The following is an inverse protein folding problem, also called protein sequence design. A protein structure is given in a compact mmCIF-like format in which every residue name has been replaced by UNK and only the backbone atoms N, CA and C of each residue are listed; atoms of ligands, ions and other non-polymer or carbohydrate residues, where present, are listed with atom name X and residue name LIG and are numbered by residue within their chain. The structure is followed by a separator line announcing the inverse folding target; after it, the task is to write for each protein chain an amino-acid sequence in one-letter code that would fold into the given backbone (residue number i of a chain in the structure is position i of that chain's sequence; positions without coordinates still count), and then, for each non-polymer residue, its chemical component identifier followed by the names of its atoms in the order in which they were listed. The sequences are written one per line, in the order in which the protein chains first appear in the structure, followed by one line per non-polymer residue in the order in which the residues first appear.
data_IF_102327642655
#
_entry.id   IF_102327642655
#
_cell.length_a   1.000
_cell.length_b   1.000
_cell.length_c   1.000
_cell.angle_alpha   90.00
_cell.angle_beta   90.00
_cell.angle_gamma   90.00
#
_symmetry.space_group_name_H-M   'P 1'
#
loop_
_entity.id
_entity.type
_entity.pdbx_description
1 polymer ?
#
# COMPACT_ATOMS: atom_id res chain seq x y z
N UNK A 1 -2.45 9.71 -12.84
CA UNK A 1 -1.91 10.26 -12.05
C UNK A 1 -3.18 11.36 -10.95
N UNK A 2 -3.88 11.76 -11.76
CA UNK A 2 -5.16 12.70 -11.33
C UNK A 2 -6.11 11.67 -10.17
N UNK A 3 -6.08 10.48 -10.21
CA UNK A 3 -7.23 9.55 -9.40
C UNK A 3 -6.03 9.24 -7.75
N UNK A 4 -4.92 9.35 -8.09
CA UNK A 4 -3.84 8.95 -6.88
C UNK A 4 -3.68 10.18 -6.54
N UNK A 5 -3.66 11.54 -7.06
CA UNK A 5 -3.65 12.65 -6.24
C UNK A 5 -5.11 12.83 -5.38
N UNK A 6 -5.94 12.80 -5.96
CA UNK A 6 -6.85 12.68 -4.98
C UNK A 6 -6.99 12.03 -4.10
N UNK A 7 -6.37 10.72 -3.82
CA UNK A 7 -6.69 9.67 -2.92
C UNK A 7 -5.87 9.90 -2.01
N UNK A 8 -4.21 10.90 -2.16
CA UNK A 8 -3.62 12.27 -1.10
C UNK A 8 -4.32 12.87 -0.78
N UNK A 9 -4.76 13.72 -1.21
CA UNK A 9 -5.41 14.76 -1.25
C UNK A 9 -6.23 14.57 -0.02
N UNK A 10 -7.21 13.29 0.01
CA UNK A 10 -8.14 12.85 0.94
C UNK A 10 -7.81 12.14 2.03
N UNK A 11 -6.21 11.92 2.15
CA UNK A 11 -5.83 11.46 3.69
C UNK A 11 -5.60 12.20 4.56
N UNK A 12 -6.67 12.21 5.56
CA UNK A 12 -6.81 13.27 6.53
C UNK A 12 -5.29 13.95 7.20
N UNK A 13 -4.33 12.81 7.53
CA UNK A 13 -3.16 13.23 8.21
C UNK A 13 -1.91 14.19 7.08
N UNK A 14 -2.07 13.81 6.12
CA UNK A 14 -1.47 14.57 5.02
C UNK A 14 -2.12 15.84 5.18
N UNK A 15 -3.13 15.60 4.91
CA UNK A 15 -3.81 17.09 4.70
C UNK A 15 -3.61 18.34 6.22
N UNK A 16 -3.74 17.86 7.33
CA UNK A 16 -3.53 18.78 8.55
C UNK A 16 -1.86 18.85 8.58
N UNK A 17 -1.02 18.03 7.97
CA UNK A 17 0.41 17.66 7.74
C UNK A 17 0.84 19.25 7.34
N UNK A 18 -0.08 19.18 5.91
CA UNK A 18 0.10 20.43 4.65
C UNK A 18 -0.33 21.40 4.94
N UNK A 19 -1.47 21.53 5.17
CA UNK A 19 -2.23 22.66 5.86
C UNK A 19 -1.83 23.72 7.24
N UNK A 20 -0.86 22.82 8.00
CA UNK A 20 0.08 23.47 9.13
C UNK A 20 1.15 23.95 8.67
N UNK A 21 1.53 23.81 7.56
CA UNK A 21 3.41 24.47 7.12
C UNK A 21 4.28 23.98 8.27
N UNK A 22 3.94 23.09 8.21
CA UNK A 22 5.35 22.31 9.21
C UNK A 22 6.82 22.27 8.26
N UNK A 23 6.43 22.09 6.74
CA UNK A 23 7.77 21.96 5.68
C UNK A 23 8.20 23.20 6.18
N UNK A 24 9.92 22.95 5.84
CA UNK A 24 10.98 23.49 6.06
C UNK A 24 11.76 23.00 4.45
N UNK A 25 11.51 23.98 3.80
CA UNK A 25 12.33 23.69 2.38
C UNK A 25 13.80 23.74 2.37
N UNK A 26 14.38 22.83 2.27
CA UNK A 26 15.79 22.52 1.98
C UNK A 26 16.56 22.90 0.79
N UNK A 27 15.20 23.46 -0.15
CA UNK A 27 16.08 23.77 -1.69
C UNK A 27 16.13 25.47 -0.99
N UNK A 28 17.41 25.95 -1.00
CA UNK A 28 17.33 27.04 -0.07
C UNK A 28 17.20 28.47 -0.86
N UNK A 29 16.90 28.23 -2.18
CA UNK A 29 16.38 29.33 -3.30
C UNK A 29 15.63 29.06 -3.86
N UNK A 30 15.26 27.81 -4.42
CA UNK A 30 14.02 27.36 -5.67
C UNK A 30 13.16 26.17 -5.05
N UNK A 31 12.17 26.83 -4.77
CA UNK A 31 11.08 26.17 -3.82
C UNK A 31 10.37 25.55 -5.13
N UNK A 32 10.25 25.81 -6.66
CA UNK A 32 10.01 25.01 -7.44
C UNK A 32 10.24 23.75 -7.84
N UNK A 33 11.72 23.34 -7.56
CA UNK A 33 12.38 22.29 -7.23
C UNK A 33 11.66 21.22 -6.29
N UNK A 34 10.89 21.78 -5.12
CA UNK A 34 10.71 21.17 -4.01
C UNK A 34 9.25 20.24 -3.96
N UNK A 35 9.26 19.01 -4.17
CA UNK A 35 7.79 18.18 -4.39
C UNK A 35 6.41 18.68 -3.64
N UNK A 36 7.30 18.78 -2.15
CA UNK A 36 6.62 19.16 -0.86
C UNK A 36 6.02 20.33 -0.99
N UNK A 37 6.82 21.03 -1.74
CA UNK A 37 6.08 22.72 -1.26
C UNK A 37 4.82 22.49 -2.54
N UNK A 38 5.03 22.32 -3.59
CA UNK A 38 4.13 22.08 -4.99
C UNK A 38 2.95 21.46 -4.24
N UNK A 39 3.05 20.14 -3.32
CA UNK A 39 2.03 19.46 -2.64
C UNK A 39 1.45 20.24 -1.42
N UNK A 40 1.99 21.36 -0.92
CA UNK A 40 1.60 22.18 0.26
C UNK A 40 0.75 23.11 -0.49
N UNK A 41 0.97 23.60 -1.63
CA UNK A 41 0.52 24.77 -2.73
C UNK A 41 -1.12 24.27 -3.17
N UNK A 42 -0.65 22.65 -3.43
CA UNK A 42 -2.01 22.32 -3.83
C UNK A 42 -2.94 21.58 -3.11
N UNK A 43 -2.68 21.42 -1.57
CA UNK A 43 -3.76 21.14 -0.55
C UNK A 43 -4.00 22.34 -0.50
N UNK A 44 -3.49 23.77 -0.26
CA UNK A 44 -3.65 25.31 0.05
C UNK A 44 -5.22 25.37 -1.15
N UNK A 45 -4.80 25.18 -2.63
CA UNK A 45 -5.45 25.72 -3.58
C UNK A 45 -6.84 24.62 -3.13
N UNK A 46 -6.45 23.53 -3.09
CA UNK A 46 -7.90 22.52 -3.09
C UNK A 46 -9.06 22.61 -1.88
N UNK A 47 -8.60 23.17 -1.14
CA UNK A 47 -9.09 23.59 0.22
C UNK A 47 -9.37 24.91 0.37
N UNK A 48 -8.98 25.96 -0.55
CA UNK A 48 -9.34 27.23 -0.79
C UNK A 48 -10.65 27.81 -1.15
N UNK A 49 -11.51 26.65 -1.40
CA UNK A 49 -13.15 26.78 -1.62
C UNK A 49 -13.19 27.19 -3.33
N UNK A 50 -12.27 27.91 -3.47
CA UNK A 50 -12.27 27.51 -5.49
C UNK A 50 -12.60 26.61 -5.85
N UNK A 51 -13.74 26.55 -6.97
CA UNK A 51 -14.13 25.46 -7.43
C UNK A 51 -13.72 25.07 -8.80
N UNK A 52 -12.47 26.02 -9.09
CA UNK A 52 -12.13 25.80 -10.77
C UNK A 52 -11.11 24.78 -10.38
N UNK A 53 -10.98 23.96 -11.44
CA UNK A 53 -10.04 22.54 -11.87
C UNK A 53 -8.78 22.85 -11.42
N UNK A 54 -8.07 22.26 -10.54
CA UNK A 54 -6.13 22.03 -10.39
C UNK A 54 -5.77 21.56 -11.50
N UNK A 55 -4.80 22.31 -12.32
CA UNK A 55 -3.92 22.08 -12.89
C UNK A 55 -2.15 21.22 -12.35
N UNK A 56 -2.29 19.81 -12.52
CA UNK A 56 -1.25 19.45 -11.81
C UNK A 56 -0.19 18.99 -12.65
N UNK A 57 0.75 20.54 -13.89
CA UNK A 57 1.42 20.56 -14.78
C UNK A 57 2.88 20.33 -13.70
N UNK A 58 2.90 21.69 -12.70
CA UNK A 58 4.19 21.57 -11.97
C UNK A 58 4.72 20.40 -11.14
N UNK A 59 3.62 19.57 -10.54
CA UNK A 59 3.41 18.49 -9.88
C UNK A 59 4.21 17.18 -10.86
N UNK A 60 3.49 17.24 -12.07
CA UNK A 60 3.98 16.52 -12.94
C UNK A 60 5.55 16.31 -13.76
N UNK A 61 5.80 17.41 -13.75
CA UNK A 61 7.45 18.23 -14.25
C UNK A 61 8.24 18.05 -13.58
N UNK A 62 8.01 17.46 -12.02
CA UNK A 62 8.62 17.13 -10.88
C UNK A 62 8.67 15.96 -10.68
N UNK A 63 7.93 15.16 -10.48
CA UNK A 63 8.00 13.50 -10.61
C UNK A 63 8.61 13.21 -11.50
N UNK A 64 8.39 13.57 -12.95
CA UNK A 64 9.20 13.47 -13.76
C UNK A 64 10.72 13.57 -14.00
N UNK A 65 11.21 14.37 -13.39
CA UNK A 65 12.50 14.88 -13.27
C UNK A 65 13.32 13.82 -12.56
N UNK A 66 12.34 13.41 -11.11
CA UNK A 66 12.88 12.49 -10.28
C UNK A 66 12.59 11.00 -10.99
N UNK A 67 11.80 11.02 -11.32
CA UNK A 67 11.14 9.28 -11.49
C UNK A 67 11.34 9.74 -13.29
N UNK A 68 12.26 9.34 -14.20
CA UNK A 68 12.40 9.33 -15.54
C UNK A 68 11.78 8.34 -16.49
N UNK A 69 11.35 7.03 -15.45
CA UNK A 69 10.66 6.23 -16.67
C UNK A 69 9.43 6.55 -16.31
N UNK A 70 8.43 7.59 -15.25
CA UNK A 70 6.96 7.61 -15.92
C UNK A 70 7.31 8.86 -16.18
N UNK A 71 8.38 9.61 -17.11
CA UNK A 71 8.30 10.76 -18.10
C UNK A 71 7.64 10.65 -19.32
N UNK A 72 6.84 11.24 -19.85
CA UNK A 72 5.95 11.21 -21.15
C UNK A 72 4.45 10.81 -21.07
N UNK A 73 3.86 11.29 -22.19
CA UNK A 73 2.53 11.28 -22.35
C UNK A 73 1.56 10.45 -22.60
N UNK A 74 2.50 9.35 -22.10
CA UNK A 74 2.17 7.97 -22.64
C UNK A 74 1.22 7.08 -20.91
N UNK A 75 0.31 6.25 -21.27
CA UNK A 75 -0.32 5.97 -20.07
C UNK A 75 0.92 4.98 -19.06
N UNK A 76 0.40 5.11 -17.80
CA UNK A 76 1.69 4.46 -16.72
C UNK A 76 0.66 4.20 -16.01
N UNK A 77 1.38 3.46 -15.05
CA UNK A 77 1.15 2.83 -14.15
C UNK A 77 0.38 3.26 -12.66
N UNK A 78 -1.22 3.34 -12.27
CA UNK A 78 -0.94 4.29 -11.16
C UNK A 78 -0.58 3.92 -10.04
N UNK A 79 -0.03 2.19 -9.62
CA UNK A 79 0.54 2.19 -8.45
C UNK A 79 1.78 2.69 -8.65
N UNK A 80 3.07 2.18 -9.94
CA UNK A 80 4.16 2.79 -10.01
C UNK A 80 4.48 4.33 -9.72
N UNK A 81 3.23 5.03 -10.22
CA UNK A 81 3.47 6.84 -9.42
C UNK A 81 3.14 6.80 -8.64
N UNK A 82 2.18 5.70 -7.80
CA UNK A 82 1.98 6.32 -6.20
C UNK A 82 2.98 5.81 -5.71
N UNK A 83 4.07 4.83 -5.63
CA UNK A 83 5.32 4.56 -4.82
C UNK A 83 6.24 5.50 -5.34
N UNK A 84 6.21 6.01 -6.65
CA UNK A 84 7.62 7.08 -7.08
C UNK A 84 6.99 8.23 -6.48
N UNK A 85 5.90 8.80 -6.23
CA UNK A 85 5.41 10.05 -5.60
C UNK A 85 5.59 9.95 -4.05
N UNK A 86 5.42 8.74 -3.28
CA UNK A 86 5.94 8.38 -1.74
C UNK A 86 7.56 8.65 -1.73
N UNK A 87 8.06 7.91 -2.54
CA UNK A 87 9.39 8.02 -2.55
C UNK A 87 10.21 9.71 -2.58
N UNK A 88 9.65 10.12 -4.22
CA UNK A 88 9.89 11.67 -4.09
C UNK A 88 9.57 12.58 -2.44
N UNK A 89 8.19 12.40 -2.18
CA UNK A 89 8.15 13.00 -0.71
C UNK A 89 8.75 12.58 0.15
N UNK A 90 9.19 11.32 0.23
CA UNK A 90 9.70 11.01 1.76
C UNK A 90 11.47 11.17 1.29
N UNK A 91 12.27 11.52 0.37
CA UNK A 91 13.40 12.08 0.35
C UNK A 91 13.49 13.70 -0.03
N UNK A 92 12.28 14.34 -0.43
CA UNK A 92 12.21 16.04 0.06
C UNK A 92 11.67 16.01 1.39
N UNK A 93 11.12 15.39 2.28
CA UNK A 93 10.67 15.13 3.83
C UNK A 93 12.40 15.39 4.55
N UNK A 94 13.19 14.16 4.14
CA UNK A 94 14.49 13.56 4.70
C UNK A 94 15.35 15.05 4.33
N UNK A 95 15.06 16.06 5.06
CA UNK A 95 15.92 17.18 5.57
C UNK A 95 17.87 16.43 5.30
N UNK A 96 18.84 16.78 5.22
CA UNK A 96 20.13 16.23 4.88
C UNK A 96 20.19 15.49 5.62
N UNK A 97 20.74 13.85 5.76
CA UNK A 97 20.68 13.11 6.63
C UNK A 97 21.85 13.30 7.34
N UNK A 98 21.36 13.20 8.75
CA UNK A 98 22.59 13.15 10.00
C UNK A 98 23.96 12.83 9.81
N UNK A 99 24.91 13.20 9.45
CA UNK A 99 26.17 12.51 8.77
C UNK A 99 27.19 11.19 9.69
N UNK A 100 26.19 10.62 10.62
CA UNK A 100 26.41 9.33 11.27
C UNK A 100 25.76 8.28 10.53
N UNK A 101 26.45 7.11 10.65
CA UNK A 101 26.26 6.19 10.22
C UNK A 101 25.75 5.00 11.12
N UNK A 102 24.30 5.47 11.72
CA UNK A 102 23.70 4.31 12.30
C UNK A 102 22.67 3.80 11.80
N UNK A 103 22.97 2.31 11.63
CA UNK A 103 21.93 1.83 10.28
C UNK A 103 20.43 1.50 10.39
N UNK A 104 19.85 2.27 11.49
CA UNK A 104 18.43 2.20 11.94
C UNK A 104 17.49 2.84 10.91
N UNK A 105 17.01 1.73 9.72
CA UNK A 105 16.25 2.22 8.73
C UNK A 105 14.39 2.93 9.15
N UNK A 106 14.61 4.17 10.39
CA UNK A 106 13.70 4.54 10.44
C UNK A 106 14.20 6.21 10.44
N UNK A 107 13.09 6.97 9.68
CA UNK A 107 13.33 8.40 9.23
C UNK A 107 11.88 8.76 9.81
N UNK A 108 12.05 9.83 10.26
CA UNK A 108 10.57 10.26 11.15
C UNK A 108 9.89 11.38 10.34
N UNK A 109 10.29 11.14 9.03
CA UNK A 109 9.09 11.44 7.99
C UNK A 109 7.35 11.62 7.98
N UNK A 110 6.77 12.84 7.15
CA UNK A 110 5.37 12.53 7.40
C UNK A 110 5.03 11.06 6.91
N UNK A 111 5.81 10.69 5.39
CA UNK A 111 5.12 9.80 4.78
C UNK A 111 5.64 8.89 5.74
N UNK A 112 6.92 8.01 6.14
CA UNK A 112 7.16 7.32 6.86
C UNK A 112 6.19 6.98 8.35
N UNK A 113 6.08 7.90 8.66
CA UNK A 113 4.89 7.72 10.00
C UNK A 113 3.48 7.56 9.40
N UNK A 114 2.77 7.74 8.33
CA UNK A 114 1.53 7.62 7.94
C UNK A 114 1.17 5.98 7.04
N UNK A 115 2.37 6.06 5.97
CA UNK A 115 2.52 4.86 5.43
C UNK A 115 3.09 3.68 5.65
N UNK A 116 4.43 4.02 6.58
CA UNK A 116 5.13 2.53 6.73
C UNK A 116 5.21 2.07 7.81
N UNK A 117 4.84 1.06 7.13
CA UNK A 117 4.60 -0.56 7.83
C UNK A 117 5.70 -1.01 8.32
N UNK A 118 5.55 -2.74 8.63
CA UNK A 118 6.83 -3.19 9.26
C UNK A 118 6.40 -5.14 8.46
N UNK A 119 6.44 -5.47 7.44
CA UNK A 119 6.84 -6.99 7.67
C UNK A 119 7.66 -7.84 8.09
N UNK A 120 6.86 -8.95 9.01
CA UNK A 120 7.63 -9.77 9.19
C UNK A 120 7.96 -11.05 8.52
N UNK A 121 8.96 -10.93 7.93
CA UNK A 121 9.51 -12.49 6.68
C UNK A 121 10.40 -13.60 8.34
N UNK A 122 9.69 -15.07 8.23
CA UNK A 122 9.83 -15.74 8.64
C UNK A 122 10.52 -16.78 8.10
N UNK A 123 11.78 -17.18 7.82
CA UNK A 123 12.57 -18.65 7.57
C UNK A 123 12.65 -19.90 8.30
N UNK A 124 11.45 -20.85 8.15
CA UNK A 124 11.58 -21.82 9.46
C UNK A 124 12.07 -23.24 8.86
N UNK A 125 14.10 -23.28 9.07
CA UNK A 125 14.22 -24.47 8.78
C UNK A 125 13.65 -26.41 8.91
N UNK A 126 13.30 -26.83 8.00
CA UNK A 126 12.45 -28.29 8.05
C UNK A 126 13.36 -29.09 8.69
N UNK A 127 14.52 -28.98 9.05
CA UNK A 127 15.15 -30.14 9.29
C UNK A 127 15.61 -29.83 10.74
N UNK A 128 15.40 -28.67 11.66
CA UNK A 128 15.77 -28.12 12.81
C UNK A 128 14.86 -27.07 13.36
N UNK A 129 14.43 -26.92 12.59
CA UNK A 129 12.75 -26.27 13.62
C UNK A 129 13.53 -24.50 13.04
N UNK A 130 14.76 -24.33 13.10
CA UNK A 130 15.53 -22.85 13.42
C UNK A 130 14.28 -21.87 12.73
N UNK A 131 14.56 -21.14 13.46
CA UNK A 131 13.73 -19.92 12.89
C UNK A 131 14.66 -18.38 12.56
N UNK A 132 14.36 -18.14 11.41
CA UNK A 132 15.54 -16.73 10.99
C UNK A 132 14.26 -15.75 10.92
N UNK A 133 14.22 -14.46 11.62
CA UNK A 133 13.21 -13.55 11.19
C UNK A 133 13.68 -12.25 10.97
N UNK A 134 13.03 -11.90 9.45
CA UNK A 134 13.50 -10.57 9.07
C UNK A 134 12.47 -9.26 9.14
N UNK A 135 12.94 -8.01 9.75
CA UNK A 135 11.45 -7.09 9.31
C UNK A 135 12.28 -6.36 8.59
N UNK A 136 11.23 -6.24 7.56
CA UNK A 136 11.11 -5.56 5.77
C UNK A 136 10.01 -3.93 6.23
N UNK A 137 10.71 -2.97 5.82
CA UNK A 137 9.39 -1.64 6.47
C UNK A 137 8.48 -2.15 4.54
N UNK A 138 7.74 -1.41 4.73
CA UNK A 138 6.57 -1.40 3.51
C UNK A 138 5.80 -0.52 3.48
N UNK A 139 5.90 0.12 2.08
CA UNK A 139 4.65 1.16 2.00
C UNK A 139 3.42 0.69 1.55
N UNK A 140 3.39 -0.26 0.97
CA UNK A 140 2.07 -1.00 0.35
C UNK A 140 1.82 -2.20 0.68
N UNK A 141 0.73 -2.85 0.64
CA UNK A 141 0.68 -4.24 0.39
C UNK A 141 0.29 -4.70 -0.98
N UNK A 142 1.20 -5.29 -2.24
CA UNK A 142 0.48 -5.89 -3.12
C UNK A 142 -0.02 -7.29 -3.44
N UNK A 143 -0.97 -7.78 -3.41
CA UNK A 143 -1.68 -8.94 -3.51
C UNK A 143 -1.97 -9.36 -4.77
N UNK A 144 -1.20 -11.20 -4.57
CA UNK A 144 -1.74 -12.14 -6.33
C UNK A 144 -2.94 -12.06 -6.38
N UNK A 145 -3.28 -12.20 -7.21
CA UNK A 145 -5.12 -12.35 -7.67
C UNK A 145 -5.17 -13.92 -9.14
N UNK A 146 -3.76 -14.39 -9.52
CA UNK A 146 -3.91 -15.67 -10.14
C UNK A 146 -3.51 -16.92 -9.49
N UNK A 147 -4.23 -17.95 -10.18
CA UNK A 147 -3.87 -19.06 -9.30
C UNK A 147 -2.45 -19.30 -8.39
N UNK A 148 -2.24 -19.86 -7.57
CA UNK A 148 -0.73 -20.46 -6.73
C UNK A 148 -0.37 -21.47 -7.65
N UNK A 149 0.65 -20.94 -8.19
CA UNK A 149 1.40 -22.02 -9.77
C UNK A 149 2.06 -23.48 -9.09
N UNK A 150 2.44 -23.08 -7.79
CA UNK A 150 3.11 -23.98 -7.25
C UNK A 150 2.09 -24.86 -5.97
N UNK A 151 1.15 -24.10 -6.05
CA UNK A 151 0.07 -25.17 -5.20
C UNK A 151 -0.21 -26.20 -5.20
N UNK A 152 -0.22 -27.07 -4.05
CA UNK A 152 -0.47 -28.53 -4.43
C UNK A 152 -1.75 -28.77 -3.59
N UNK A 153 -2.38 -27.91 -3.13
CA UNK A 153 -3.59 -28.31 -2.53
C UNK A 153 -5.22 -27.62 -3.27
N UNK A 154 -6.33 -28.15 -3.59
CA UNK A 154 -7.07 -27.65 -3.89
C UNK A 154 -7.34 -26.25 -3.30
N UNK A 155 -6.96 -25.89 -2.14
CA UNK A 155 -7.43 -24.13 -2.52
C UNK A 155 -5.97 -23.41 -2.87
N UNK A 156 -4.97 -23.82 -3.57
CA UNK A 156 -3.92 -22.86 -3.48
C UNK A 156 -4.63 -22.61 -5.44
N UNK A 157 -5.12 -23.82 -5.79
CA UNK A 157 -6.00 -23.35 -6.70
C UNK A 157 -7.16 -22.63 -7.29
N UNK A 158 -7.87 -22.03 -6.08
CA UNK A 158 -8.97 -21.26 -5.98
C UNK A 158 -8.57 -20.06 -6.50
N UNK A 159 -8.91 -19.16 -7.27
CA UNK A 159 -8.93 -17.74 -7.25
C UNK A 159 -9.47 -16.69 -6.19
N UNK A 160 -8.59 -16.12 -5.47
CA UNK A 160 -9.02 -15.06 -4.14
C UNK A 160 -10.64 -14.42 -4.76
N UNK A 161 -11.16 -14.49 -3.53
CA UNK A 161 -12.83 -13.93 -3.88
C UNK A 161 -12.83 -12.72 -3.17
N UNK A 162 -12.28 -12.54 -2.15
CA UNK A 162 -12.26 -11.08 -1.13
C UNK A 162 -10.98 -10.58 -1.04
N UNK A 163 -10.81 -9.34 -0.30
CA UNK A 163 -9.71 -9.40 -0.02
C UNK A 163 -8.51 -9.81 0.95
N UNK A 164 -10.27 -10.35 2.10
CA UNK A 164 -9.74 -10.86 3.13
C UNK A 164 -8.69 -12.42 2.65
N UNK A 165 -9.85 -12.78 1.64
CA UNK A 165 -8.52 -14.14 0.84
C UNK A 165 -7.48 -13.64 0.32
N UNK A 166 -6.89 -12.50 -0.07
CA UNK A 166 -5.76 -11.87 -0.38
C UNK A 166 -4.75 -11.71 0.59
N UNK A 167 -5.49 -11.42 1.25
CA UNK A 167 -4.21 -11.08 2.66
C UNK A 167 -4.25 -12.24 3.53
N UNK A 168 -4.96 -13.65 3.39
CA UNK A 168 -4.70 -14.76 3.99
C UNK A 168 -3.66 -15.17 3.35
N UNK A 169 -4.10 -15.49 2.09
CA UNK A 169 -2.61 -16.15 1.28
C UNK A 169 -1.61 -15.10 1.06
N UNK A 170 -1.61 -14.41 1.41
CA UNK A 170 -0.28 -13.05 1.40
C UNK A 170 0.40 -13.23 2.85
N UNK A 171 -0.24 -14.16 3.95
CA UNK A 171 0.41 -14.36 5.05
C UNK A 171 0.65 -15.98 5.37
N UNK A 172 0.04 -16.41 4.44
CA UNK A 172 0.40 -18.02 4.24
C UNK A 172 1.39 -18.43 4.21
N UNK A 173 2.37 -19.81 5.59
CA UNK A 173 3.06 -19.93 4.82
C UNK A 173 3.36 -20.94 3.38
N UNK A 174 4.48 -20.76 2.91
CA UNK A 174 5.28 -21.31 1.27
C UNK A 174 6.00 -21.79 1.36
N UNK A 175 6.14 -23.40 1.06
CA UNK A 175 7.51 -23.86 0.79
C UNK A 175 8.58 -23.64 -0.14
N UNK A 176 9.01 -23.21 -0.20
CA UNK A 176 10.35 -22.55 -0.82
C UNK A 176 11.06 -23.89 -2.06
N UNK A 177 10.38 -25.02 -1.66
CA UNK A 177 11.21 -26.26 -2.96
C UNK A 177 12.55 -26.56 -2.76
N UNK A 178 12.55 -27.59 -3.66
CA UNK A 178 13.59 -28.38 -3.42
C UNK A 178 15.04 -27.49 -4.17
N UNK A 179 14.41 -26.13 -5.24
CA UNK A 179 15.18 -25.85 -5.95
C UNK A 179 16.21 -24.41 -5.05
N UNK A 180 15.43 -24.05 -4.43
CA UNK A 180 15.23 -22.48 -3.09
C UNK A 180 15.90 -22.99 -1.79
N UNK A 181 16.33 -24.08 -1.98
CA UNK A 181 17.41 -24.00 -0.46
C UNK A 181 18.14 -23.30 0.05
N UNK A 182 17.52 -22.40 1.18
CA UNK A 182 18.64 -21.81 2.47
C UNK A 182 19.86 -22.43 3.21
N UNK A 183 20.54 -21.97 3.19
CA UNK A 183 21.80 -22.66 4.36
C UNK A 183 21.16 -22.16 5.33
N UNK A 184 21.08 -22.80 6.46
CA UNK A 184 20.65 -23.33 7.92
C UNK A 184 21.75 -22.71 8.73
N UNK A 185 21.95 -21.86 9.49
CA UNK A 185 22.80 -21.57 10.75
C UNK A 185 23.03 -22.97 11.92
N UNK A 186 21.64 -23.02 12.18
CA UNK A 186 21.93 -24.52 12.86
C UNK A 186 22.52 -25.64 12.52
N UNK A 187 21.94 -26.31 10.95
CA UNK A 187 22.49 -27.07 10.18
C UNK A 187 23.42 -27.36 9.68
N UNK A 188 24.12 -25.74 9.47
CA UNK A 188 25.31 -25.68 8.64
C UNK A 188 24.87 -26.17 7.46
N UNK A 189 24.27 -26.61 6.29
CA UNK A 189 24.08 -26.88 5.39
C UNK A 189 22.86 -26.57 4.64
N UNK A 190 22.56 -26.78 3.40
CA UNK A 190 20.94 -26.24 2.27
C UNK A 190 20.27 -27.36 3.13
N UNK A 191 19.57 -26.80 3.45
CA UNK A 191 17.82 -27.25 3.75
C UNK A 191 16.57 -26.91 3.06
N UNK A 192 15.94 -27.56 2.74
CA UNK A 192 14.51 -26.86 2.44
C UNK A 192 13.79 -26.24 3.70
N UNK A 193 13.08 -25.01 3.17
CA UNK A 193 12.57 -24.49 4.31
C UNK A 193 11.21 -23.85 3.96
N UNK A 194 10.51 -23.46 5.14
CA UNK A 194 9.01 -22.72 4.85
C UNK A 194 9.37 -21.11 4.71
N UNK A 195 8.51 -20.30 4.03
CA UNK A 195 8.97 -19.04 4.52
C UNK A 195 7.24 -18.60 4.53
N UNK A 196 7.09 -17.56 5.60
CA UNK A 196 6.18 -16.67 5.63
C UNK A 196 5.99 -15.60 5.87
N UNK A 197 5.32 -14.38 5.79
CA UNK A 197 5.41 -13.54 5.83
C UNK A 197 3.94 -12.72 6.78
N UNK A 198 4.32 -11.95 7.50
CA UNK A 198 3.21 -11.73 8.95
C UNK A 198 3.10 -10.16 8.87
N UNK A 199 2.38 -9.18 9.46
CA UNK A 199 2.64 -8.19 9.76
C UNK A 199 2.76 -7.53 11.27
N UNK A 200 3.88 -7.45 11.39
CA UNK A 200 4.83 -6.72 12.42
C UNK A 200 4.07 -5.62 13.54
N UNK A 201 4.17 -4.57 11.91
CA UNK A 201 3.44 -2.77 12.22
C UNK A 201 2.67 -2.90 11.42
N UNK A 202 1.40 -2.41 11.62
CA UNK A 202 0.64 -1.59 10.55
C UNK A 202 1.10 0.02 10.41
N UNK A 203 0.93 -0.10 9.46
CA UNK A 203 0.91 2.03 9.27
C UNK A 203 -0.71 2.27 9.58
N UNK A 204 -0.71 3.66 9.51
CA UNK A 204 -1.67 4.48 9.97
C UNK A 204 -2.79 4.38 8.38
N UNK A 205 -1.87 4.75 7.10
CA UNK A 205 -2.96 4.13 6.00
C UNK A 205 -2.19 3.05 5.34
N UNK A 206 -2.97 1.88 5.43
CA UNK A 206 -2.83 0.97 4.39
C UNK A 206 -3.29 0.88 3.11
N UNK A 207 -2.04 0.78 2.39
CA UNK A 207 -2.46 0.73 1.02
C UNK A 207 -2.22 -0.83 0.22
N UNK A 208 -3.48 -1.22 -0.10
CA UNK A 208 -3.14 -2.30 -0.85
C UNK A 208 -3.55 -2.35 -2.33
N UNK A 209 -2.20 -2.69 -2.96
CA UNK A 209 -2.29 -2.86 -4.67
C UNK A 209 -3.03 -4.62 -4.88
N UNK A 210 -3.57 -4.23 -5.61
CA UNK A 210 -4.46 -6.06 -6.20
C UNK A 210 -3.82 -6.06 -7.76
N UNK A 211 -2.78 -6.64 -7.60
CA UNK A 211 -1.94 -7.57 -8.93
C UNK A 211 -3.02 -7.96 -9.80
N UNK A 212 -3.64 -6.65 -10.72
CA UNK A 212 -4.62 -6.99 -11.52
C UNK A 212 -3.78 -6.68 -13.57
N UNK A 213 -2.48 -7.11 -13.09
CA UNK A 213 -1.56 -7.34 -14.45
C UNK A 213 -0.43 -8.32 -14.17
N UNK A 214 -0.92 -9.63 -15.15
CA UNK A 214 0.00 -10.60 -15.65
C UNK A 214 1.02 -10.07 -16.70
N UNK A 215 2.37 -10.78 -16.31
CA UNK A 215 3.29 -10.25 -17.68
C UNK A 215 3.92 -11.69 -17.68
N UNK A 216 3.14 -12.47 -18.79
CA UNK A 216 3.68 -14.19 -18.74
C UNK A 216 4.13 -13.41 -20.46
N UNK A 217 5.26 -14.33 -20.38
CA UNK A 217 6.09 -14.37 -21.63
C UNK A 217 5.30 -14.58 -23.48
N UNK A 218 4.22 -14.53 -23.21
CA UNK A 218 3.39 -14.78 -24.33
C UNK A 218 2.37 -13.74 -24.52
N UNK A 219 1.63 -13.62 -23.52
CA UNK A 219 0.25 -12.68 -23.39
C UNK A 219 0.17 -11.95 -21.67
N UNK A 220 0.30 -10.43 -22.35
CA UNK A 220 0.07 -9.61 -21.44
C UNK A 220 -1.49 -9.53 -21.23
N UNK A 221 -2.39 -10.21 -19.65
CA UNK A 221 -3.46 -10.18 -19.52
C UNK A 221 -3.71 -9.63 -18.52
N UNK A 222 -5.14 -9.24 -18.24
CA UNK A 222 -5.69 -8.11 -17.21
C UNK A 222 -6.91 -8.99 -16.78
N UNK A 223 -6.50 -9.41 -15.21
CA UNK A 223 -7.05 -9.82 -13.87
C UNK A 223 -8.64 -8.98 -13.92
N UNK A 224 -9.71 -9.42 -14.56
CA UNK A 224 -11.32 -8.52 -14.37
C UNK A 224 -11.63 -9.07 -13.45
N UNK A 225 -11.46 -10.37 -12.39
CA UNK A 225 -11.66 -11.17 -11.27
C UNK A 225 -12.08 -10.08 -10.86
N UNK A 226 -13.99 -10.18 -9.90
CA UNK A 226 -14.31 -9.46 -8.99
C UNK A 226 -13.52 -9.97 -7.69
N UNK A 227 -12.75 -8.99 -6.96
CA UNK A 227 -12.79 -9.15 -5.57
C UNK A 227 -13.47 -8.32 -4.61
N UNK A 228 -13.84 -9.17 -3.85
CA UNK A 228 -14.73 -8.06 -2.55
C UNK A 228 -13.93 -7.53 -1.62
N UNK A 229 -13.96 -6.13 -1.48
CA UNK A 229 -13.37 -5.33 -0.25
C UNK A 229 -14.57 -4.89 0.52
N UNK A 230 -14.43 -4.97 2.08
CA UNK A 230 -15.25 -3.94 3.18
C UNK A 230 -15.11 -2.72 3.21
N UNK A 231 -15.95 -2.23 3.98
CA UNK A 231 -15.78 -0.93 4.05
C UNK A 231 -15.06 -0.89 5.25
N UNK A 232 -14.85 -1.91 6.09
CA UNK A 232 -14.28 -1.76 7.66
C UNK A 232 -13.52 -3.18 7.84
N UNK A 233 -12.24 -3.24 7.57
CA UNK A 233 -11.63 -4.02 7.33
C UNK A 233 -10.62 -4.27 8.87
N UNK A 234 -10.70 -5.73 9.52
CA UNK A 234 -9.96 -6.00 10.86
C UNK A 234 -8.64 -6.73 10.03
N UNK A 235 -7.22 -5.95 10.74
CA UNK A 235 -6.19 -6.32 10.52
C UNK A 235 -5.49 -7.77 11.35
N UNK A 236 -5.95 -7.60 12.17
CA UNK A 236 -5.93 -8.61 13.52
C UNK A 236 -5.12 -9.84 13.37
N UNK A 237 -5.89 -10.51 12.35
CA UNK A 237 -5.95 -11.86 11.90
C UNK A 237 -4.32 -12.01 11.27
N UNK A 238 -4.06 -11.26 10.65
CA UNK A 238 -2.92 -11.26 9.92
C UNK A 238 -1.15 -10.62 10.65
N UNK A 239 -1.15 -10.40 11.91
CA UNK A 239 -0.37 -9.61 12.51
C UNK A 239 0.38 -10.75 13.19
N UNK A 240 1.86 -10.90 13.48
CA UNK A 240 2.55 -11.71 13.68
C UNK A 240 2.56 -12.32 14.96
N UNK A 241 1.97 -11.53 16.21
CA UNK A 241 2.03 -11.94 17.48
C UNK A 241 1.11 -12.80 17.59
N UNK A 242 0.04 -13.47 16.24
CA UNK A 242 -1.04 -14.49 16.72
C UNK A 242 -0.18 -15.99 16.13
N UNK A 243 1.12 -15.82 16.10
CA UNK A 243 1.97 -16.85 15.66
C UNK A 243 2.26 -17.78 17.31
N UNK A 244 2.99 -16.59 18.29
CA UNK A 244 3.31 -16.70 19.48
C UNK A 244 2.45 -17.69 20.55
N UNK A 245 0.99 -17.30 20.01
CA UNK A 245 0.30 -18.13 21.25
C UNK A 245 -0.62 -19.05 20.59
N UNK A 246 -0.66 -19.14 19.07
CA UNK A 246 -1.33 -20.91 18.89
C UNK A 246 -0.04 -22.05 19.11
N UNK A 247 0.87 -21.93 20.01
CA UNK A 247 1.57 -23.05 20.54
C UNK A 247 1.43 -23.49 21.88
N UNK A 248 -0.14 -22.70 22.32
CA UNK A 248 -0.54 -23.17 23.64
C UNK A 248 -2.45 -23.28 23.53
N UNK A 249 -2.37 -25.17 23.32
CA UNK A 249 -3.32 -25.94 23.05
C UNK A 249 -4.00 -25.70 23.99
N UNK A 250 -5.57 -25.27 23.85
CA UNK A 250 -7.07 -24.98 24.37
C UNK A 250 -7.55 -24.29 23.42
N UNK A 251 -9.07 -24.87 22.86
CA UNK A 251 -10.80 -24.30 22.57
C UNK A 251 -10.66 -23.01 22.12
N UNK A 252 -11.23 -22.74 20.82
CA UNK A 252 -12.52 -21.67 20.22
C UNK A 252 -11.73 -20.61 20.65
N UNK A 253 -11.31 -19.87 19.67
CA UNK A 253 -10.76 -18.75 19.76
C UNK A 253 -11.76 -17.96 19.02
N UNK A 254 -12.54 -17.56 19.38
CA UNK A 254 -13.37 -15.87 19.86
C UNK A 254 -11.99 -15.23 20.05
N UNK A 255 -11.36 -14.32 19.36
CA UNK A 255 -10.27 -13.75 19.27
C UNK A 255 -11.30 -12.19 19.66
N UNK A 256 -10.37 -12.05 20.61
CA UNK A 256 -10.98 -10.33 20.95
C UNK A 256 -10.29 -9.61 19.67
N UNK A 257 -11.12 -9.25 18.87
CA UNK A 257 -11.04 -7.91 17.75
C UNK A 257 -9.84 -6.73 18.17
N UNK A 258 -8.20 -6.83 17.97
CA UNK A 258 -8.24 -5.44 18.52
C UNK A 258 -8.60 -3.96 17.86
N UNK A 259 -9.03 -3.42 18.89
CA UNK A 259 -9.63 -1.92 17.86
C UNK A 259 -8.62 -0.96 17.17
N UNK A 260 -7.62 -1.63 17.89
CA UNK A 260 -6.34 -0.67 17.00
C UNK A 260 -5.74 -1.28 15.81
N UNK A 261 -6.45 -2.14 15.35
CA UNK A 261 -5.65 -2.47 13.88
C UNK A 261 -7.18 -2.70 12.70
N UNK A 262 -8.06 -2.11 13.07
CA UNK A 262 -9.38 -1.38 12.60
C UNK A 262 -9.08 -0.31 11.78
N UNK A 263 -9.15 -0.76 10.10
CA UNK A 263 -9.58 0.27 9.60
C UNK A 263 -10.62 0.45 8.77
N UNK A 264 -10.66 1.78 8.30
CA UNK A 264 -12.27 2.04 7.25
C UNK A 264 -11.50 2.58 6.00
N UNK A 265 -12.48 2.33 5.25
CA UNK A 265 -11.84 2.64 3.34
C UNK A 265 -12.44 4.43 2.74
N UNK A 266 -11.71 4.27 2.75
CA UNK A 266 -11.61 5.82 2.25
C UNK A 266 -11.30 6.47 0.95
N UNK A 267 -10.59 5.75 0.00
CA UNK A 267 -10.06 6.05 -1.22
C UNK A 267 -10.11 4.62 -1.91
N UNK A 268 -10.85 4.40 -3.10
CA UNK A 268 -10.64 3.20 -4.05
C UNK A 268 -10.06 3.83 -5.31
N UNK A 269 -9.31 3.76 -6.05
CA UNK A 269 -8.43 3.93 -7.88
C UNK A 269 -9.32 2.72 -8.19
N UNK A 270 -9.66 3.08 -9.38
CA UNK A 270 -10.43 1.76 -10.52
C UNK A 270 -9.48 2.08 -11.69
N UNK A 271 -9.54 0.77 -12.69
CA UNK A 271 -8.52 0.79 -13.67
C UNK A 271 -10.16 -0.21 -14.43
N UNK A 272 -10.18 0.99 -15.89
CA UNK A 272 -11.61 0.30 -16.88
C UNK A 272 -10.27 0.69 -17.80
N UNK A 273 -10.60 -0.40 -18.87
CA UNK A 273 -9.98 -1.22 -20.25
C UNK A 273 -8.41 -2.28 -20.07
N UNK A 274 -7.89 -2.21 -20.54
CA UNK A 274 -6.76 -3.33 -21.37
C UNK A 274 -5.33 -2.41 -20.66
N UNK A 275 -4.38 -3.27 -20.58
CA UNK A 275 -3.18 -3.22 -20.22
C UNK A 275 -2.20 -1.33 -20.84
N UNK A 276 -2.65 -1.78 -22.74
CA UNK A 276 -2.57 -0.73 -23.58
C UNK A 276 -3.06 0.58 -23.67
N UNK A 277 -4.34 0.88 -23.28
CA UNK A 277 -5.29 1.74 -23.08
C UNK A 277 -6.29 1.08 -22.05
N UNK A 278 -6.33 2.05 -20.93
CA UNK A 278 -7.11 2.34 -19.72
C UNK A 278 -7.65 3.55 -19.60
N UNK A 279 -8.17 3.71 -18.35
CA UNK A 279 -8.79 4.95 -17.67
C UNK A 279 -8.95 4.55 -16.70
N UNK A 280 -7.94 5.40 -15.73
CA UNK A 280 -8.33 5.46 -13.75
C UNK A 280 -9.30 6.56 -13.28
N UNK A 281 -10.01 5.91 -12.37
CA UNK A 281 -10.89 6.99 -11.83
C UNK A 281 -10.40 6.28 -10.33
N UNK A 282 -11.11 7.58 -9.74
CA UNK A 282 -11.36 7.64 -7.90
C UNK A 282 -12.10 7.76 -7.47
N UNK A 283 -12.91 6.42 -6.44
CA UNK A 283 -13.73 7.29 -5.02
C UNK A 283 -12.89 7.64 -3.88
N UNK A 284 -13.60 8.76 -3.20
CA UNK A 284 -13.02 9.02 -2.10
C UNK A 284 -14.06 9.50 -0.98
N UNK A 285 -14.08 9.31 -0.39
CA UNK A 285 -14.90 9.66 1.21
C UNK A 285 -14.47 11.09 1.81
N UNK A 286 -15.54 12.00 1.44
CA UNK A 286 -15.06 13.06 2.17
C UNK A 286 -16.28 12.70 3.79
N UNK A 287 -15.83 14.22 4.61
CA UNK A 287 -16.81 14.95 5.43
C UNK A 287 -17.98 13.93 5.31
N UNK A 288 -18.59 13.42 6.48
CA UNK A 288 -20.37 12.87 6.68
C UNK A 288 -20.50 12.41 5.92
N UNK A 289 -19.43 11.08 5.75
CA UNK A 289 -19.58 9.90 5.29
C UNK A 289 -19.96 9.83 3.60
N UNK A 290 -19.84 11.05 2.93
CA UNK A 290 -20.30 11.24 1.67
C UNK A 290 -19.15 10.47 0.63
N UNK A 291 -19.70 9.96 -0.17
CA UNK A 291 -18.57 9.24 -1.45
C UNK A 291 -18.78 10.13 -2.80
N UNK A 292 -17.73 10.58 -3.23
CA UNK A 292 -17.14 10.94 -4.69
C UNK A 292 -16.58 9.80 -5.36
N UNK A 293 -17.51 10.06 -7.14
CA UNK A 293 -16.34 9.52 -7.77
C UNK A 293 -15.48 11.12 -9.04
N UNK A 294 -14.32 10.31 -8.67
CA UNK A 294 -13.66 11.49 -9.33
C UNK A 294 -12.95 10.77 -10.59
N UNK A 295 -13.63 11.78 -11.74
CA UNK A 295 -13.58 11.59 -12.96
C UNK A 295 -12.65 12.51 -13.58
N UNK A 296 -11.30 12.60 -13.66
CA UNK A 296 -10.52 13.96 -14.21
C UNK A 296 -11.20 15.12 -13.54
N UNK A 297 -11.93 15.43 -14.48
CA UNK A 297 -12.49 16.84 -14.30
C UNK A 297 -13.65 17.14 -13.57
N UNK A 298 -14.02 15.91 -13.58
CA UNK A 298 -15.90 15.66 -13.37
C UNK A 298 -16.20 14.92 -11.97
N UNK A 299 -16.52 15.45 -11.33
CA UNK A 299 -16.62 14.93 -9.66
C UNK A 299 -18.02 14.80 -9.41
N UNK A 300 -18.46 13.82 -9.16
CA UNK A 300 -19.81 13.33 -9.19
C UNK A 300 -20.43 12.30 -7.77
N UNK A 301 -21.20 12.53 -7.19
CA UNK A 301 -21.88 12.12 -6.34
C UNK A 301 -21.79 10.50 -6.31
N UNK A 302 -21.26 9.27 -5.26
CA UNK A 302 -21.35 8.01 -5.47
C UNK A 302 -22.21 7.29 -4.05
N UNK A 303 -22.62 5.98 -4.07
CA UNK A 303 -22.72 5.71 -2.98
C UNK A 303 -22.00 4.61 -2.72
N UNK A 304 -21.70 3.67 -0.96
CA UNK A 304 -20.94 3.51 -0.91
C UNK A 304 -21.05 2.06 -1.85
N UNK A 305 -22.44 1.47 -1.79
CA UNK A 305 -22.71 0.31 -2.18
C UNK A 305 -21.71 0.59 -4.08
N UNK A 306 -21.70 1.65 -4.64
CA UNK A 306 -20.84 1.51 -5.80
C UNK A 306 -19.77 1.35 -5.87
N UNK A 307 -19.17 1.88 -4.71
CA UNK A 307 -17.63 1.83 -4.60
C UNK A 307 -17.28 0.49 -4.10
N UNK A 308 -18.18 -0.72 -3.03
CA UNK A 308 -17.92 -1.52 -2.96
C UNK A 308 -18.45 -2.76 -4.13
N UNK A 309 -19.15 -2.71 -5.22
CA UNK A 309 -19.32 -2.98 -6.03
C UNK A 309 -18.48 -2.87 -7.89
N UNK A 310 -17.11 -2.04 -7.52
CA UNK A 310 -16.32 -1.73 -8.12
C UNK A 310 -14.70 -2.39 -8.45
N UNK A 311 -14.84 -1.99 -9.63
CA UNK A 311 -13.61 -3.38 -9.75
C UNK A 311 -12.36 -2.95 -8.58
N UNK A 312 -12.15 -2.22 -7.82
CA UNK A 312 -10.80 -1.94 -7.00
C UNK A 312 -9.51 -2.36 -7.53
N UNK A 313 -8.55 -1.21 -7.97
CA UNK A 313 -7.04 -1.51 -8.07
C UNK A 313 -6.33 -1.59 -7.28
N UNK A 314 -6.02 0.21 -6.34
CA UNK A 314 -5.77 0.27 -5.16
C UNK A 314 -6.80 0.44 -4.19
N UNK A 315 -6.83 0.11 -3.08
CA UNK A 315 -7.56 0.49 -2.13
C UNK A 315 -6.82 1.43 -0.72
N UNK A 316 -7.04 2.45 -0.34
CA UNK A 316 -6.60 2.95 0.71
C UNK A 316 -7.67 3.00 1.92
N UNK A 317 -6.79 2.65 3.05
CA UNK A 317 -7.52 2.32 4.31
C UNK A 317 -6.67 3.23 5.56
N UNK A 318 -7.42 4.00 6.60
CA UNK A 318 -7.10 4.35 7.33
C UNK A 318 -7.02 3.77 8.81
N UNK A 319 -6.95 3.92 9.55
CA UNK A 319 -6.92 3.47 11.20
C UNK A 319 -7.64 4.00 11.43
N UNK A 320 -9.08 3.28 12.06
CA UNK A 320 -10.01 3.50 12.92
C UNK A 320 -10.18 4.90 14.32
N UNK A 321 -8.44 4.31 14.96
CA UNK A 321 -8.08 4.84 15.90
C UNK A 321 -6.66 5.20 15.93
N UNK A 322 -6.69 6.35 15.96
CA UNK A 322 -5.07 6.97 15.93
C UNK A 322 -4.52 7.12 17.78
N UNK A 323 -3.77 6.09 17.94
CA UNK A 323 -2.87 6.30 19.10
C UNK A 323 -1.95 7.12 19.02
N UNK A 324 -2.21 8.17 20.05
CA UNK A 324 -1.26 9.34 20.00
C UNK A 324 -0.09 8.52 21.56
N UNK A 325 0.55 8.18 20.89
CA UNK A 325 2.10 8.21 22.13
C UNK A 325 2.29 9.85 22.68
#
# INVERSE_FOLDING_TARGET
MSCIIQALTHTPLLRDYFLSDKHVCQFNNDATRCLVCEISRLFQEFYSGNKAPLILHKLLHLIWTHARHLAGYEQQDAHEFFIAALDVLHRHCQGNPPSNGDSTHTCSCIIDQIFTGGLQSDVVCQACNGVSTTIDPFWDISLDLGPCPYGTSKADKTVPTSLADCLDRFTRPEHLGSSAKIKCSGCQSYQESTKQLTMKKLPIVCSFHLKRFEHSNRLHKKISTFISFPEHLDMTPFMSNRRNNNNNHNGVTTHPTDINNRYSLFAVVNHVGNLDAGHYTAYVRQHRDQWYKCDDHMITRATIQDVLQSEGYLLFYHKQILEYD
#
